data_IF_833890620180
#
_entry.id   IF_833890620180
#
_cell.length_a   1.000
_cell.length_b   1.000
_cell.length_c   1.000
_cell.angle_alpha   90.00
_cell.angle_beta   90.00
_cell.angle_gamma   90.00
#
_symmetry.space_group_name_H-M   'P 1'
#
loop_
_entity.id
_entity.type
_entity.pdbx_description
1 polymer ?
#
# COMPACT_ATOMS: atom_id res chain seq x y z
N UNK A 1 -3.83 15.61 -13.94
CA UNK A 1 -4.12 13.85 -13.71
C UNK A 1 -2.67 13.71 -13.58
N UNK A 2 -1.70 13.74 -12.80
CA UNK A 2 -0.25 13.47 -13.17
C UNK A 2 -0.36 11.76 -13.13
N UNK A 3 0.88 11.27 -14.46
CA UNK A 3 1.09 10.23 -14.85
C UNK A 3 1.93 9.03 -14.57
N UNK A 4 2.70 10.40 -13.25
CA UNK A 4 3.30 9.36 -12.24
C UNK A 4 3.10 8.45 -11.29
N UNK A 5 3.41 7.07 -11.52
CA UNK A 5 3.07 6.32 -10.23
C UNK A 5 4.21 6.88 -9.03
N UNK A 6 3.40 6.95 -7.45
CA UNK A 6 3.68 7.07 -6.92
C UNK A 6 5.05 5.96 -6.48
N UNK A 7 5.70 5.84 -6.52
CA UNK A 7 6.89 4.42 -6.43
C UNK A 7 7.58 5.31 -5.27
N UNK A 8 7.85 6.55 -5.05
CA UNK A 8 8.74 6.87 -4.09
C UNK A 8 7.86 6.53 -2.33
N UNK A 9 6.86 6.54 -2.33
CA UNK A 9 5.68 6.29 -1.39
C UNK A 9 5.64 5.01 -1.12
N UNK A 10 5.39 3.53 -2.29
CA UNK A 10 5.82 2.60 -1.98
C UNK A 10 7.44 2.09 -1.63
N UNK A 11 8.59 2.71 -2.14
CA UNK A 11 10.09 2.52 -1.48
C UNK A 11 10.65 2.70 0.00
N UNK A 12 9.87 3.25 0.81
CA UNK A 12 9.80 3.89 2.09
C UNK A 12 9.20 2.50 3.06
N UNK A 13 8.55 1.94 2.61
CA UNK A 13 7.43 0.85 3.08
C UNK A 13 8.27 -0.26 3.47
N UNK A 14 9.65 -0.74 2.61
CA UNK A 14 10.52 -1.70 2.82
C UNK A 14 11.31 -0.96 4.32
N UNK A 15 11.72 -0.20 4.05
CA UNK A 15 12.82 0.45 4.96
C UNK A 15 12.00 0.41 6.91
N UNK A 16 10.76 1.24 6.73
CA UNK A 16 9.52 0.98 7.51
C UNK A 16 9.80 -0.53 8.26
N UNK A 17 9.38 -1.21 7.33
CA UNK A 17 9.14 -2.76 8.02
C UNK A 17 10.48 -3.53 8.47
N UNK A 18 11.81 -2.83 8.13
CA UNK A 18 12.81 -3.32 8.39
C UNK A 18 13.27 -2.67 9.72
N UNK A 19 12.88 -1.70 9.69
CA UNK A 19 12.65 -1.22 11.47
C UNK A 19 11.88 -1.57 12.59
N UNK A 20 10.72 -1.98 12.00
CA UNK A 20 9.63 -2.91 12.77
C UNK A 20 10.57 -4.69 13.56
N UNK A 21 11.00 -5.21 12.23
CA UNK A 21 11.68 -6.20 12.28
C UNK A 21 12.77 -6.37 13.17
N UNK A 22 13.98 -5.73 13.61
CA UNK A 22 14.82 -5.09 13.70
C UNK A 22 14.32 -4.96 15.50
N UNK A 23 13.31 -3.75 15.65
CA UNK A 23 13.09 -3.68 16.79
C UNK A 23 12.30 -5.05 17.65
N UNK A 24 11.95 -5.96 16.65
CA UNK A 24 11.37 -7.16 17.43
C UNK A 24 12.11 -8.21 17.76
N UNK A 25 13.36 -8.25 16.90
CA UNK A 25 14.25 -9.15 16.81
C UNK A 25 15.19 -8.94 18.79
N UNK A 26 15.07 -7.55 19.36
CA UNK A 26 15.55 -7.73 20.86
C UNK A 26 14.91 -8.71 22.09
N UNK A 27 14.56 -9.76 21.34
CA UNK A 27 13.80 -10.41 22.21
C UNK A 27 14.64 -10.87 23.56
N UNK A 28 15.39 -10.01 24.18
CA UNK A 28 15.70 -10.47 26.05
C UNK A 28 15.22 -9.35 26.67
N UNK A 29 14.19 -9.46 27.28
CA UNK A 29 13.76 -8.31 28.47
C UNK A 29 12.90 -6.82 27.54
N UNK A 30 12.04 -7.22 26.96
CA UNK A 30 11.43 -5.68 26.25
C UNK A 30 11.14 -4.87 27.43
N UNK A 31 12.28 -3.79 27.67
CA UNK A 31 11.86 -2.39 28.33
C UNK A 31 11.22 -1.91 27.80
N UNK A 32 10.32 -1.41 28.84
CA UNK A 32 8.98 0.04 28.32
C UNK A 32 9.14 0.46 27.17
N UNK A 33 10.94 1.00 27.07
CA UNK A 33 11.03 1.98 26.09
C UNK A 33 11.08 1.20 24.78
N UNK A 34 11.91 -0.20 24.83
CA UNK A 34 11.48 -1.19 23.39
C UNK A 34 10.27 -1.15 23.05
N UNK A 35 9.09 -1.18 23.91
CA UNK A 35 7.67 -1.66 23.70
C UNK A 35 7.11 -0.68 22.65
N UNK A 36 7.99 0.57 23.83
CA UNK A 36 7.24 2.11 22.96
C UNK A 36 7.53 2.02 21.80
N UNK A 37 8.83 2.05 21.51
CA UNK A 37 9.96 2.23 20.15
C UNK A 37 8.91 1.55 19.00
N UNK A 38 8.87 0.17 19.67
CA UNK A 38 8.32 -0.68 18.79
C UNK A 38 6.49 -0.71 18.28
N UNK A 39 5.82 0.15 19.27
CA UNK A 39 4.58 0.30 19.11
C UNK A 39 4.79 1.41 17.65
N UNK A 40 5.19 2.97 17.98
CA UNK A 40 5.53 3.65 17.46
C UNK A 40 5.98 3.65 15.61
N UNK A 41 7.06 2.61 15.96
CA UNK A 41 7.45 2.18 14.23
C UNK A 41 6.27 1.32 13.93
N UNK A 42 5.65 0.36 14.40
CA UNK A 42 4.54 -0.13 14.05
C UNK A 42 3.46 0.67 13.55
N UNK A 43 2.93 1.78 14.30
CA UNK A 43 2.36 2.85 13.70
C UNK A 43 2.66 3.07 12.43
N UNK A 44 4.25 3.99 12.51
CA UNK A 44 4.63 4.66 11.00
C UNK A 44 4.68 3.93 10.30
N UNK A 45 4.92 2.55 10.03
CA UNK A 45 4.42 1.69 8.87
C UNK A 45 3.36 1.63 8.79
N UNK A 46 2.01 1.60 9.28
CA UNK A 46 0.64 1.35 8.99
C UNK A 46 0.30 2.38 8.55
N UNK A 47 0.58 3.65 8.76
CA UNK A 47 0.26 5.03 8.26
C UNK A 47 0.75 5.34 7.15
N UNK A 48 2.14 4.65 6.59
CA UNK A 48 2.74 5.13 5.23
C UNK A 48 1.88 3.84 4.49
N UNK A 49 1.42 2.68 4.99
CA UNK A 49 0.73 1.45 4.06
C UNK A 49 -0.48 2.36 3.55
N UNK A 50 -1.41 2.74 4.57
CA UNK A 50 -2.27 3.49 4.44
C UNK A 50 -2.41 4.79 3.24
N UNK A 51 -1.26 5.21 3.33
CA UNK A 51 -1.04 6.32 2.70
C UNK A 51 -0.41 5.78 1.02
N UNK A 52 0.12 4.78 0.76
CA UNK A 52 0.58 4.40 -0.33
C UNK A 52 -0.96 3.70 -0.90
N UNK A 53 -1.52 2.60 -0.20
CA UNK A 53 -2.67 2.76 -0.52
C UNK A 53 -3.89 3.78 -1.36
N UNK A 54 -4.12 4.28 -0.32
CA UNK A 54 -4.80 5.94 -0.85
C UNK A 54 -4.41 6.53 -2.04
N UNK A 55 -2.88 6.61 -2.28
CA UNK A 55 -2.45 6.90 -3.36
C UNK A 55 -3.00 5.99 -4.52
N UNK A 56 -2.78 4.67 -4.58
CA UNK A 56 -3.26 3.86 -5.22
C UNK A 56 -4.99 4.10 -5.80
N UNK A 57 -5.53 4.21 -4.93
CA UNK A 57 -6.84 3.90 -5.17
C UNK A 57 -7.15 5.05 -5.46
N UNK A 58 -6.73 6.29 -5.59
CA UNK A 58 -7.25 7.23 -6.71
C UNK A 58 -6.75 7.33 -8.20
N UNK A 59 -5.88 5.93 -8.43
CA UNK A 59 -5.77 6.17 -9.99
C UNK A 59 -6.76 5.30 -10.58
N UNK A 60 -7.68 5.27 -11.49
CA UNK A 60 -8.88 4.48 -12.51
C UNK A 60 -8.36 3.30 -12.40
N UNK A 61 -9.17 2.67 -11.48
CA UNK A 61 -9.37 1.28 -11.38
C UNK A 61 -8.37 0.67 -10.72
N UNK A 62 -7.65 1.59 -9.56
CA UNK A 62 -6.39 1.46 -8.61
C UNK A 62 -7.23 0.38 -7.39
N UNK A 63 -8.28 0.73 -7.20
CA UNK A 63 -9.08 -0.51 -5.78
C UNK A 63 -9.82 -1.67 -6.51
N UNK A 64 -9.45 -1.78 -7.80
CA UNK A 64 -9.91 -3.25 -8.62
C UNK A 64 -8.75 -4.01 -8.31
N UNK A 65 -8.83 -5.31 -8.83
CA UNK A 65 -7.95 -6.65 -8.58
C UNK A 65 -7.78 -6.58 -10.52
N UNK A 66 -6.59 -7.17 -11.33
CA UNK A 66 -6.49 -7.58 -12.38
C UNK A 66 -7.96 -8.21 -12.77
N UNK A 67 -8.68 -9.41 -12.05
CA UNK A 67 -9.70 -9.95 -12.77
C UNK A 67 -11.13 -9.22 -13.02
N UNK A 68 -10.75 -8.12 -11.62
CA UNK A 68 -12.40 -6.89 -11.99
C UNK A 68 -12.00 -6.15 -13.17
N UNK A 69 -10.82 -6.00 -13.37
CA UNK A 69 -10.31 -4.99 -14.25
C UNK A 69 -10.67 -5.34 -15.93
N UNK A 70 -10.38 -6.91 -15.71
CA UNK A 70 -10.54 -7.44 -17.09
C UNK A 70 -11.93 -7.81 -17.52
N UNK A 71 -12.63 -8.04 -16.18
CA UNK A 71 -14.39 -7.56 -16.52
C UNK A 71 -14.60 -6.26 -16.79
N UNK A 72 -14.68 -5.34 -16.33
CA UNK A 72 -15.19 -3.93 -16.41
C UNK A 72 -14.75 -3.79 -17.82
N UNK A 73 -12.84 -3.97 -18.50
CA UNK A 73 -12.84 -3.82 -19.91
C UNK A 73 -13.80 -4.36 -21.15
N UNK A 74 -13.71 -5.99 -20.83
CA UNK A 74 -14.91 -6.95 -21.59
C UNK A 74 -16.33 -6.20 -21.68
N UNK A 75 -16.90 -5.53 -20.73
CA UNK A 75 -18.09 -5.00 -20.38
C UNK A 75 -17.76 -3.94 -21.51
N UNK A 76 -17.17 -2.60 -21.12
CA UNK A 76 -17.11 -1.46 -21.97
C UNK A 76 -16.65 -1.80 -23.31
N UNK A 77 -16.04 -2.86 -23.88
CA UNK A 77 -15.76 -3.27 -25.27
C UNK A 77 -17.35 -3.69 -26.32
N UNK A 78 -18.10 -4.54 -25.34
CA UNK A 78 -19.11 -4.75 -25.63
C UNK A 78 -20.24 -4.01 -25.52
N UNK A 79 -19.99 -2.92 -25.07
CA UNK A 79 -20.62 -1.62 -25.24
C UNK A 79 -20.69 -0.83 -25.80
N UNK A 80 -19.11 -0.73 -26.42
CA UNK A 80 -18.89 0.34 -27.89
C UNK A 80 -18.95 -0.41 -29.15
N UNK A 81 -19.19 -1.94 -28.78
CA UNK A 81 -19.64 -2.63 -29.82
C UNK A 81 -21.05 -2.47 -30.92
N UNK A 82 -21.74 -2.15 -29.01
CA UNK A 82 -23.47 -2.50 -29.06
C UNK A 82 -23.96 -0.89 -30.04
N UNK A 83 -23.00 0.36 -29.38
CA UNK A 83 -23.43 1.64 -30.23
C UNK A 83 -22.68 1.86 -31.65
N UNK A 84 -21.77 0.81 -32.05
CA UNK A 84 -21.77 0.76 -33.49
C UNK A 84 -23.09 0.37 -34.52
#
# INVERSE_FOLDING_TARGET
MSKDLPISSFDVLLQKLVVVLELSRSGGELTSQARQALLQATNDLKDALSQAKSLINALPGGELCLDEQDEVIDMLERLKQAKK
#
